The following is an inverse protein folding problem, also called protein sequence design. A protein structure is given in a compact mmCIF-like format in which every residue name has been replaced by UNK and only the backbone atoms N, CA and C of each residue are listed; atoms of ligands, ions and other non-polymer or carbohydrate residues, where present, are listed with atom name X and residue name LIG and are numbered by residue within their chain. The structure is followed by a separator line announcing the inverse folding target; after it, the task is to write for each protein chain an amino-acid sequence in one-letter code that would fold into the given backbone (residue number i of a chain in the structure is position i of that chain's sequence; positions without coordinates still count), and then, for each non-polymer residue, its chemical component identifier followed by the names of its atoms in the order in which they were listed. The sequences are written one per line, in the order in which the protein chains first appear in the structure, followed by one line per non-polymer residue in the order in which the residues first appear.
data_IF_018197696442
#
_entry.id   IF_018197696442
#
_cell.length_a   1.000
_cell.length_b   1.000
_cell.length_c   1.000
_cell.angle_alpha   90.00
_cell.angle_beta   90.00
_cell.angle_gamma   90.00
#
_symmetry.space_group_name_H-M   'P 1'
#
loop_
_entity.id
_entity.type
_entity.pdbx_description
1 polymer ?
#
# COMPACT_ATOMS: atom_id res chain seq x y z
N UNK A 1 5.75 -15.54 8.27
CA UNK A 1 5.75 -15.53 6.54
C UNK A 1 4.95 -14.00 5.92
N UNK A 2 5.79 -13.85 5.49
CA UNK A 2 4.90 -11.99 4.75
C UNK A 2 3.60 -12.37 3.96
N UNK A 3 2.25 -12.68 3.87
CA UNK A 3 1.27 -12.17 3.22
C UNK A 3 1.50 -11.33 1.96
N UNK A 4 1.89 -11.88 1.05
CA UNK A 4 1.94 -10.99 0.07
C UNK A 4 0.87 -11.28 -1.26
N UNK A 5 0.22 -10.10 -1.52
CA UNK A 5 -0.63 -9.87 -3.16
C UNK A 5 -0.35 -8.93 -4.13
N UNK A 6 -0.89 -9.34 -5.14
CA UNK A 6 -0.34 -8.48 -6.42
C UNK A 6 -1.47 -7.77 -6.70
N UNK A 7 -1.49 -6.46 -6.94
CA UNK A 7 -2.59 -5.57 -7.70
C UNK A 7 -1.92 -4.30 -8.77
N UNK A 8 -2.79 -4.59 -9.24
CA UNK A 8 -2.46 -3.06 -10.09
C UNK A 8 -2.91 -1.68 -9.62
N UNK A 9 -1.65 -1.15 -9.54
CA UNK A 9 -1.10 0.38 -9.13
C UNK A 9 -2.12 1.42 -9.79
N UNK A 10 -2.92 1.76 -10.91
CA UNK A 10 -3.51 2.15 -11.46
C UNK A 10 -5.06 2.44 -10.74
N UNK A 11 -5.54 1.44 -10.73
CA UNK A 11 -6.69 1.16 -10.39
C UNK A 11 -7.33 0.87 -8.80
N UNK A 12 -5.92 -0.06 -7.91
CA UNK A 12 -6.12 -0.32 -6.90
C UNK A 12 -5.96 1.08 -6.04
N UNK A 13 -7.01 1.00 -4.76
CA UNK A 13 -7.09 1.85 -3.72
C UNK A 13 -6.41 1.73 -2.51
N UNK A 14 -5.39 0.57 -2.39
CA UNK A 14 -4.75 -0.03 -1.53
C UNK A 14 -3.49 0.52 -0.55
N UNK A 15 -4.22 0.50 0.71
CA UNK A 15 -3.55 1.58 1.66
C UNK A 15 -1.81 1.25 1.32
N UNK A 16 -1.03 0.39 0.71
CA UNK A 16 0.15 -0.23 0.42
C UNK A 16 0.56 1.09 -0.47
N UNK A 17 -0.61 1.52 -1.41
CA UNK A 17 0.13 1.96 -2.32
C UNK A 17 -0.55 3.71 -1.98
N UNK A 18 -0.32 4.35 -0.80
CA UNK A 18 -1.68 5.25 -0.79
C UNK A 18 0.10 5.75 -0.10
N UNK A 19 0.10 7.29 -0.52
CA UNK A 19 1.12 8.41 0.08
C UNK A 19 0.81 8.23 1.29
N UNK A 20 -0.52 8.91 2.19
CA UNK A 20 -0.97 9.17 3.80
C UNK A 20 -0.41 7.47 4.35
N UNK A 21 0.34 6.32 3.79
CA UNK A 21 0.12 5.51 4.54
C UNK A 21 1.54 5.54 4.73
N UNK A 22 2.35 5.52 5.83
CA UNK A 22 3.63 5.83 6.33
C UNK A 22 4.93 4.81 6.29
N UNK A 23 5.17 4.22 4.98
CA UNK A 23 6.33 3.37 4.58
C UNK A 23 7.17 3.91 3.63
N UNK A 24 8.10 5.22 4.50
CA UNK A 24 9.11 6.05 3.46
C UNK A 24 10.16 5.06 2.62
N UNK A 25 10.41 3.47 3.16
CA UNK A 25 11.36 2.87 2.67
C UNK A 25 10.51 2.37 1.43
N UNK A 26 9.40 2.21 1.09
CA UNK A 26 8.64 1.43 0.35
C UNK A 26 8.77 0.36 0.50
N UNK A 27 9.40 -0.26 1.87
CA UNK A 27 9.36 -1.58 2.15
C UNK A 27 8.38 -2.83 1.44
N UNK A 28 6.94 -2.07 1.41
CA UNK A 28 5.74 -3.00 1.87
C UNK A 28 5.55 -3.47 -0.19
N UNK A 29 6.03 -2.63 -0.91
CA UNK A 29 5.52 -3.13 -2.32
C UNK A 29 6.83 -3.36 -3.36
N UNK A 30 6.91 -4.09 -4.13
CA UNK A 30 7.66 -4.40 -5.34
C UNK A 30 7.04 -4.51 -6.65
N UNK A 31 7.69 -4.19 -7.50
CA UNK A 31 7.07 -3.73 -8.87
C UNK A 31 7.09 -5.69 -9.30
N UNK A 32 6.77 -5.75 -10.26
CA UNK A 32 6.49 -7.36 -11.12
C UNK A 32 5.80 -7.30 -12.20
N UNK A 33 5.79 -6.19 -12.74
CA UNK A 33 5.48 -5.80 -14.24
C UNK A 33 5.25 -4.58 -14.43
N UNK A 34 4.22 -3.94 -15.85
CA UNK A 34 4.46 -2.59 -16.33
C UNK A 34 3.55 -2.25 -15.03
N UNK A 35 2.29 -2.51 -15.06
CA UNK A 35 1.31 -2.01 -13.92
C UNK A 35 0.88 -3.02 -12.50
N UNK A 36 1.40 -3.92 -12.86
CA UNK A 36 1.46 -5.02 -11.74
C UNK A 36 2.45 -4.88 -10.38
N UNK A 37 1.65 -4.50 -9.22
CA UNK A 37 2.85 -4.86 -8.25
C UNK A 37 2.26 -5.59 -7.38
N UNK A 38 3.15 -6.33 -6.14
CA UNK A 38 3.27 -6.78 -5.21
C UNK A 38 3.45 -6.19 -4.11
N UNK A 39 2.69 -6.76 -2.81
CA UNK A 39 2.64 -5.70 -1.78
C UNK A 39 2.84 -6.52 -0.45
N UNK A 40 3.18 -6.65 0.17
CA UNK A 40 2.42 -6.83 1.83
C UNK A 40 1.40 -6.56 2.30
N UNK A 41 0.38 -7.22 2.61
CA UNK A 41 -0.85 -7.30 2.49
C UNK A 41 -1.42 -6.88 4.42
N UNK A 42 -0.46 -7.98 5.26
CA UNK A 42 -0.38 -7.81 6.62
C UNK A 42 0.59 -6.57 7.20
N UNK A 43 1.68 -5.78 7.03
CA UNK A 43 2.60 -4.73 7.46
C UNK A 43 1.45 -3.72 7.65
N UNK A 44 1.64 -3.33 8.66
CA UNK A 44 0.96 -1.77 8.94
C UNK A 44 1.94 -0.69 9.26
N UNK A 45 1.49 0.62 8.94
CA UNK A 45 2.03 1.49 8.64
C UNK A 45 1.13 2.54 9.21
N UNK A 46 1.40 3.78 9.57
CA UNK A 46 0.99 4.60 10.12
C UNK A 46 0.18 5.81 9.53
N UNK A 47 -0.84 6.08 9.09
CA UNK A 47 -1.71 6.68 8.32
C UNK A 47 -2.04 8.06 8.86
N UNK A 48 -0.68 9.22 7.88
CA UNK A 48 -0.75 10.35 8.49
C UNK A 48 -2.22 11.38 8.06
N UNK A 49 -3.28 11.27 8.14
CA UNK A 49 -4.29 11.94 8.06
C UNK A 49 -5.21 11.08 8.91
N UNK A 50 -5.54 9.67 9.05
CA UNK A 50 -6.32 9.55 10.64
C UNK A 50 -5.74 9.03 11.38
N UNK A 51 -4.29 9.31 11.48
CA UNK A 51 -3.22 9.08 12.92
C UNK A 51 -3.57 7.43 13.71
N UNK A 52 -3.61 6.72 12.30
CA UNK A 52 -3.96 5.26 13.09
C UNK A 52 -3.00 4.07 12.21
N UNK A 53 -2.82 3.19 12.89
CA UNK A 53 -2.12 2.23 12.28
C UNK A 53 -3.34 1.71 11.31
N UNK A 54 -2.96 1.22 10.10
CA UNK A 54 -3.38 0.47 8.92
C UNK A 54 -2.66 -0.58 7.89
N UNK A 55 -3.29 -1.61 7.63
CA UNK A 55 -2.87 -2.32 7.03
C UNK A 55 -2.46 -2.16 5.94
N UNK A 56 -1.58 -2.77 4.72
CA UNK A 56 -1.56 -2.95 3.47
C UNK A 56 -2.75 -2.99 2.73
N UNK A 57 -3.15 -4.34 2.86
CA UNK A 57 -4.43 -4.58 2.11
C UNK A 57 -5.95 -3.34 2.17
N UNK A 58 -5.90 -3.09 2.82
CA UNK A 58 -7.08 -1.82 3.49
C UNK A 58 -7.26 -0.83 2.28
N UNK A 59 -8.66 -0.71 1.90
CA UNK A 59 -8.78 0.44 0.98
C UNK A 59 -8.86 1.38 1.61
N UNK A 60 -8.11 2.80 1.10
CA UNK A 60 -8.23 4.12 1.48
C UNK A 60 -9.56 4.79 0.60
N UNK A 61 -10.32 5.71 1.17
CA UNK A 61 -11.32 6.67 0.65
C UNK A 61 -10.80 7.71 0.14
N UNK A 62 -9.32 8.42 1.01
CA UNK A 62 -8.29 9.51 0.35
C UNK A 62 -7.34 8.53 -0.08
N UNK A 63 -7.65 8.25 -1.18
CA UNK A 63 -6.02 7.49 -1.88
C UNK A 63 -5.86 8.21 -2.37
N UNK A 64 -4.51 8.96 -2.15
CA UNK A 64 -3.30 9.66 -3.04
C UNK A 64 -2.57 8.37 -3.64
N UNK A 65 -1.93 7.94 -5.23
CA UNK A 65 -1.02 7.01 -5.64
C UNK A 65 0.19 7.81 -5.36
N UNK A 66 0.94 6.56 -4.66
CA UNK A 66 2.45 6.94 -4.18
C UNK A 66 3.60 6.56 -5.37
N UNK A 67 2.77 5.72 -6.10
CA UNK A 67 3.83 5.31 -7.45
C UNK A 67 3.31 5.13 -8.77
#
# INVERSE_FOLDING_TARGET
MKAKARANNITSKKCAFCKNWYDPANSAIKPCGTITWEYDMEMKCMCRVKKVLKKGFQSCSQFESKI
#
